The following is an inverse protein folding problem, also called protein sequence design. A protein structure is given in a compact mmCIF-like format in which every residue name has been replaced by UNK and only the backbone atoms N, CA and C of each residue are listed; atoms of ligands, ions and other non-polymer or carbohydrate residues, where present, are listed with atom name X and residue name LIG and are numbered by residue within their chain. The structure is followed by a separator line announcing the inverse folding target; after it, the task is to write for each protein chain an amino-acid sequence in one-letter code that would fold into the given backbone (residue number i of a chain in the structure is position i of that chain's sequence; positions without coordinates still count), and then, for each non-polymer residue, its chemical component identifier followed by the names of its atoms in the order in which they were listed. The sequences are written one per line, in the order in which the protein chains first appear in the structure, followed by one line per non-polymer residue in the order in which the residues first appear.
data_IF_771845294095
#
_entry.id   IF_771845294095
#
_cell.length_a   1.000
_cell.length_b   1.000
_cell.length_c   1.000
_cell.angle_alpha   90.00
_cell.angle_beta   90.00
_cell.angle_gamma   90.00
#
_symmetry.space_group_name_H-M   'P 1'
#
loop_
_entity.id
_entity.type
_entity.pdbx_description
1 polymer ?
#
# COMPACT_ATOMS: atom_id res chain seq x y z
N UNK A 1 17.49 -8.62 10.97
CA UNK A 1 16.63 -8.24 11.71
C UNK A 1 16.20 -7.77 10.85
N UNK A 2 14.57 -7.89 10.86
CA UNK A 2 13.56 -7.18 9.80
C UNK A 2 13.90 -5.54 10.19
N UNK A 3 13.72 -4.89 8.94
CA UNK A 3 13.89 -3.38 9.55
C UNK A 3 12.57 -2.81 9.99
N UNK A 4 12.00 -2.40 10.84
CA UNK A 4 10.58 -1.76 10.99
C UNK A 4 10.85 -0.47 10.74
N UNK A 5 9.74 0.25 10.06
CA UNK A 5 8.96 1.64 9.74
C UNK A 5 9.60 2.35 10.82
N UNK A 6 10.53 3.60 10.32
CA UNK A 6 10.26 4.52 11.41
C UNK A 6 9.31 5.50 11.75
N UNK A 7 9.68 6.28 12.90
CA UNK A 7 8.24 7.15 13.28
C UNK A 7 7.69 7.90 11.62
N UNK A 8 8.09 8.69 10.91
CA UNK A 8 8.20 9.45 10.16
C UNK A 8 7.29 8.13 8.92
N UNK A 9 7.64 6.99 8.62
CA UNK A 9 6.91 6.25 8.11
C UNK A 9 5.31 5.77 8.52
N UNK A 10 5.61 5.38 9.66
CA UNK A 10 4.32 5.16 10.72
C UNK A 10 3.23 6.15 10.54
N UNK A 11 3.81 7.64 10.60
CA UNK A 11 2.91 8.82 10.55
C UNK A 11 2.42 8.70 9.51
N UNK A 12 2.88 8.84 8.35
CA UNK A 12 2.09 8.54 6.74
C UNK A 12 1.10 7.38 6.43
N UNK A 13 1.66 6.35 6.79
CA UNK A 13 0.57 5.16 6.74
C UNK A 13 -0.52 4.81 7.86
N UNK A 14 -0.84 6.01 8.72
CA UNK A 14 -1.74 5.81 9.38
C UNK A 14 -2.12 7.21 9.07
N UNK A 15 -2.15 7.81 8.31
CA UNK A 15 -2.51 9.34 7.95
C UNK A 15 -3.23 8.43 6.50
N UNK A 16 -2.74 7.34 5.92
CA UNK A 16 -3.62 7.05 4.61
C UNK A 16 -4.49 6.35 5.00
N UNK A 17 -4.06 5.03 5.99
CA UNK A 17 -5.14 4.83 7.21
C UNK A 17 -6.48 5.32 7.79
N UNK A 18 -5.84 6.67 8.24
CA UNK A 18 -7.23 7.22 8.71
C UNK A 18 -8.46 8.08 7.47
N UNK A 19 -7.48 8.37 6.30
CA UNK A 19 -8.22 8.92 4.98
C UNK A 19 -9.00 7.84 5.15
N UNK A 20 -8.92 6.80 4.65
CA UNK A 20 -9.60 6.07 4.02
C UNK A 20 -10.64 5.35 4.81
N UNK A 21 -10.44 5.67 5.94
CA UNK A 21 -11.46 5.33 7.15
C UNK A 21 -12.65 6.23 7.00
N UNK A 22 -12.19 7.69 6.21
CA UNK A 22 -13.34 8.72 6.87
C UNK A 22 -13.57 9.13 4.88
N UNK A 23 -13.07 8.32 4.07
CA UNK A 23 -13.24 8.64 2.72
C UNK A 23 -14.58 7.94 2.62
N UNK A 24 -15.72 8.72 2.10
CA UNK A 24 -16.96 8.54 1.93
C UNK A 24 -17.37 7.65 0.59
N UNK A 25 -16.14 7.33 -0.07
CA UNK A 25 -16.06 6.39 -1.32
C UNK A 25 -15.58 5.12 -0.79
N UNK A 26 -15.17 4.94 0.73
CA UNK A 26 -15.12 3.68 1.19
C UNK A 26 -15.88 3.17 2.34
N UNK A 27 -16.81 3.64 2.41
CA UNK A 27 -18.08 3.93 4.11
C UNK A 27 -18.43 2.17 3.83
N UNK A 28 -18.46 1.76 2.53
CA UNK A 28 -18.98 0.21 2.66
C UNK A 28 -17.76 -0.89 3.15
N UNK A 29 -16.77 -0.37 2.83
CA UNK A 29 -15.40 -1.25 3.12
C UNK A 29 -14.95 -1.32 4.55
N UNK A 30 -14.79 -2.52 5.22
CA UNK A 30 -13.48 -2.88 5.94
C UNK A 30 -12.72 -2.79 5.70
N UNK A 31 -11.46 -2.04 6.42
CA UNK A 31 -10.58 -1.41 6.46
C UNK A 31 -9.58 -1.98 7.60
N UNK A 32 -8.81 -3.20 7.59
CA UNK A 32 -7.94 -3.80 8.82
C UNK A 32 -6.35 -2.86 8.63
N UNK A 33 -5.81 -2.52 9.75
CA UNK A 33 -4.26 -2.07 9.60
C UNK A 33 -3.59 -3.41 10.78
N UNK A 34 -2.82 -4.03 9.65
CA UNK A 34 -2.20 -5.46 10.08
C UNK A 34 -0.35 -4.87 10.20
N UNK A 35 0.11 -5.22 11.54
CA UNK A 35 1.64 -5.35 11.44
C UNK A 35 1.92 -6.21 11.15
N UNK A 36 3.08 -6.71 10.57
CA UNK A 36 3.13 -7.94 10.82
C UNK A 36 4.98 -7.94 11.03
N UNK A 37 5.14 -7.74 12.02
CA UNK A 37 6.44 -7.51 12.61
C UNK A 37 7.71 -8.83 12.32
N UNK A 38 7.30 -9.65 11.21
CA UNK A 38 8.02 -11.01 11.24
C UNK A 38 8.64 -10.68 9.24
N UNK A 39 7.76 -10.06 8.84
CA UNK A 39 8.16 -9.23 7.41
C UNK A 39 9.12 -7.68 7.58
N UNK A 40 8.73 -7.12 8.69
CA UNK A 40 8.89 -5.58 8.88
C UNK A 40 7.64 -4.76 8.23
N UNK A 41 6.65 -5.38 7.27
CA UNK A 41 6.01 -4.51 6.74
C UNK A 41 4.28 -4.35 7.96
N UNK A 42 3.72 -3.02 6.89
CA UNK A 42 2.25 -2.52 7.15
C UNK A 42 1.22 -2.81 6.23
N UNK A 43 0.49 -3.57 6.81
CA UNK A 43 -0.78 -4.01 5.38
C UNK A 43 -1.98 -3.66 5.63
N UNK A 44 -2.46 -2.89 4.88
CA UNK A 44 -3.86 -2.33 4.29
C UNK A 44 -5.34 -3.47 4.14
N UNK A 45 -5.43 -3.93 4.62
CA UNK A 45 -6.59 -5.44 4.10
C UNK A 45 -7.86 -4.32 3.82
N UNK A 46 -8.38 -4.52 2.61
CA UNK A 46 -9.67 -3.87 2.07
C UNK A 46 -10.71 -4.92 2.43
N UNK A 47 -11.93 -4.93 2.63
CA UNK A 47 -12.37 -6.48 2.35
C UNK A 47 -13.92 -5.17 2.09
N UNK A 48 -14.64 -5.37 1.18
CA UNK A 48 -16.21 -5.16 0.49
C UNK A 48 -16.93 -5.96 0.86
N UNK A 49 -18.18 -5.86 1.34
CA UNK A 49 -19.31 -6.37 2.22
C UNK A 49 -18.42 -7.82 2.64
N UNK A 50 -18.03 -7.48 3.35
CA UNK A 50 -17.12 -8.86 3.82
C UNK A 50 -16.23 -9.82 3.30
N UNK A 51 -15.87 -9.90 1.57
CA UNK A 51 -14.96 -10.47 1.35
C UNK A 51 -13.73 -9.38 0.93
N UNK A 52 -12.38 -10.14 1.01
CA UNK A 52 -11.30 -9.37 0.71
C UNK A 52 -11.19 -8.83 -0.46
N UNK A 53 -10.78 -7.69 -0.73
CA UNK A 53 -10.78 -6.74 -2.19
C UNK A 53 -9.27 -6.18 -2.47
N UNK A 54 -9.01 -5.82 -1.73
CA UNK A 54 -7.41 -5.20 -2.05
C UNK A 54 -6.92 -5.09 -1.06
N UNK A 55 -4.82 -5.26 -0.90
CA UNK A 55 -4.44 -5.15 0.19
C UNK A 55 -3.12 -4.21 -0.62
N UNK A 56 -2.78 -3.48 0.81
CA UNK A 56 -1.72 -2.66 0.40
C UNK A 56 -0.91 -2.84 1.48
N UNK A 57 0.38 -3.61 0.82
CA UNK A 57 1.40 -3.89 1.94
C UNK A 57 2.53 -3.36 1.76
N UNK A 58 2.92 -2.20 2.70
CA UNK A 58 4.06 -1.30 2.57
C UNK A 58 5.46 -1.64 2.72
N UNK A 59 6.18 -1.79 2.12
CA UNK A 59 7.70 -2.21 2.60
C UNK A 59 8.40 -1.27 2.72
N UNK A 60 8.99 -1.25 3.99
CA UNK A 60 10.74 -0.34 4.61
C UNK A 60 11.99 -0.57 3.69
N UNK A 61 12.43 0.50 3.75
CA UNK A 61 14.14 0.57 3.12
C UNK A 61 14.80 0.41 5.10
N UNK A 62 16.31 0.30 4.62
CA UNK A 62 17.11 0.10 5.45
C UNK A 62 17.31 0.88 6.99
N UNK A 63 16.36 2.05 6.38
CA UNK A 63 16.39 3.14 7.13
C UNK A 63 15.04 3.21 7.95
N UNK A 64 13.85 2.41 6.90
CA UNK A 64 12.56 2.36 7.94
C UNK A 64 11.89 3.27 7.00
N UNK A 65 12.24 3.79 5.82
CA UNK A 65 11.23 4.77 5.06
C UNK A 65 10.45 3.65 4.28
N UNK A 66 9.42 4.15 3.70
CA UNK A 66 8.50 3.41 2.80
C UNK A 66 9.29 4.00 1.71
N UNK A 67 9.83 2.27 1.51
CA UNK A 67 10.65 2.06 0.04
C UNK A 67 9.23 1.86 -1.50
N UNK A 68 8.66 1.12 -0.91
CA UNK A 68 7.81 0.59 -2.18
C UNK A 68 6.17 0.28 -1.35
N UNK A 69 5.25 -0.29 -2.32
CA UNK A 69 3.89 -0.25 -2.26
C UNK A 69 4.04 -1.45 -2.79
N UNK A 70 3.49 -2.78 -2.29
CA UNK A 70 2.90 -3.95 -3.39
C UNK A 70 1.28 -3.58 -2.98
N UNK A 71 0.41 -4.16 -4.02
CA UNK A 71 -1.42 -3.99 -4.36
C UNK A 71 -1.21 -5.03 -4.88
N UNK A 72 -2.31 -5.85 -4.18
CA UNK A 72 -2.91 -7.21 -4.41
C UNK A 72 -4.45 -7.38 -4.46
N UNK A 73 -5.10 -7.55 -5.02
CA UNK A 73 -6.70 -7.86 -5.19
C UNK A 73 -6.86 -7.64 -6.35
N UNK A 74 -8.26 -7.00 -6.45
CA UNK A 74 -9.14 -7.03 -7.63
C UNK A 74 -8.74 -5.11 -8.65
N UNK A 75 -9.01 -4.83 -9.37
CA UNK A 75 -8.80 -4.06 -10.72
C UNK A 75 -6.97 -3.53 -10.38
N UNK A 76 -6.43 -4.83 -10.64
CA UNK A 76 -4.83 -3.93 -10.51
C UNK A 76 -4.23 -3.55 -11.76
N UNK A 77 -5.21 -3.17 -12.64
CA UNK A 77 -4.46 -3.35 -13.84
C UNK A 77 -5.08 -1.17 -13.74
N UNK A 78 -6.42 -1.56 -13.46
CA UNK A 78 -6.68 -0.06 -12.97
C UNK A 78 -5.90 0.54 -12.16
N UNK A 79 -5.13 0.33 -11.05
CA UNK A 79 -4.52 0.75 -10.04
C UNK A 79 -3.22 0.99 -10.73
N UNK A 80 -2.41 0.15 -11.61
CA UNK A 80 -1.24 -0.05 -12.40
C UNK A 80 -1.57 1.52 -13.51
N UNK A 81 -2.45 1.92 -14.41
CA UNK A 81 -2.63 2.47 -14.68
C UNK A 81 -3.09 4.34 -14.25
N UNK A 82 -3.91 4.09 -13.22
CA UNK A 82 -3.88 5.42 -12.66
C UNK A 82 -2.62 5.74 -12.21
N UNK A 83 -1.62 4.94 -11.32
CA UNK A 83 -0.62 5.51 -10.84
C UNK A 83 0.55 5.94 -11.90
N UNK A 84 0.46 5.32 -13.26
CA UNK A 84 1.64 5.30 -14.33
C UNK A 84 0.43 6.60 -14.44
N UNK A 85 -0.55 7.27 -14.94
CA UNK A 85 -0.97 8.53 -15.45
C UNK A 85 -0.77 9.33 -14.74
N UNK A 86 -0.36 9.10 -12.97
CA UNK A 86 0.00 10.20 -12.29
C UNK A 86 0.63 10.24 -11.73
N UNK A 87 1.74 9.87 -11.39
CA UNK A 87 3.06 9.08 -11.09
C UNK A 87 2.96 9.41 -9.21
N UNK A 88 1.96 9.26 -8.46
CA UNK A 88 1.64 9.30 -7.14
C UNK A 88 1.05 8.17 -6.76
N UNK A 89 1.43 8.02 -5.30
CA UNK A 89 0.47 7.56 -4.76
C UNK A 89 0.14 8.00 -3.17
N UNK A 90 -1.11 8.13 -3.18
CA UNK A 90 -1.46 8.61 -1.56
C UNK A 90 -0.75 10.02 -1.24
N UNK A 91 -0.97 11.22 -2.22
CA UNK A 91 0.33 12.52 -2.59
C UNK A 91 1.90 12.19 -2.47
N UNK A 92 2.31 10.85 -2.50
CA UNK A 92 3.76 10.84 -2.31
C UNK A 92 4.26 10.36 -3.64
N UNK A 93 5.54 11.27 -4.51
CA UNK A 93 5.60 11.03 -5.62
C UNK A 93 6.39 9.38 -6.25
N UNK A 94 5.88 8.89 -6.48
CA UNK A 94 5.88 7.35 -7.69
C UNK A 94 7.17 7.64 -8.32
N UNK A 95 8.57 6.86 -8.54
CA UNK A 95 9.57 6.43 -9.04
C UNK A 95 9.61 5.58 -9.99
N UNK A 96 8.50 4.36 -9.94
CA UNK A 96 8.14 3.11 -10.47
C UNK A 96 6.99 3.09 -10.33
N UNK A 97 6.69 2.12 -11.26
CA UNK A 97 5.27 0.89 -11.26
C UNK A 97 5.43 -0.08 -12.21
N UNK A 98 4.99 -0.97 -11.82
CA UNK A 98 4.97 -2.26 -12.78
C UNK A 98 3.84 -2.79 -12.10
N UNK A 99 3.50 -3.78 -12.80
CA UNK A 99 3.00 -5.36 -12.78
C UNK A 99 3.97 -6.82 -12.20
N UNK A 100 4.26 -7.35 -10.81
CA UNK A 100 4.73 -8.56 -11.25
C UNK A 100 3.67 -9.49 -11.66
N UNK A 101 4.05 -10.51 -12.27
CA UNK A 101 3.31 -11.77 -12.31
C UNK A 101 4.07 -13.53 -12.15
N UNK A 102 5.10 -12.98 -11.60
CA UNK A 102 6.31 -14.07 -11.63
C UNK A 102 6.23 -14.81 -10.30
N UNK A 103 5.36 -14.16 -9.06
CA UNK A 103 4.81 -14.75 -7.71
C UNK A 103 3.46 -15.97 -7.76
N UNK A 104 3.25 -16.25 -6.49
CA UNK A 104 1.67 -17.37 -6.70
C UNK A 104 0.50 -16.27 -6.89
N UNK A 105 0.54 -14.93 -7.03
CA UNK A 105 -0.55 -13.73 -7.10
C UNK A 105 0.37 -12.94 -7.63
N UNK A 106 -0.60 -12.10 -8.78
CA UNK A 106 0.02 -10.80 -9.32
C UNK A 106 -0.37 -9.71 -8.16
N UNK A 107 0.69 -9.09 -8.55
CA UNK A 107 0.50 -7.38 -7.69
C UNK A 107 1.10 -6.51 -8.56
N UNK A 108 0.73 -5.17 -7.90
CA UNK A 108 1.58 -3.91 -8.80
C UNK A 108 2.25 -3.47 -7.66
N UNK A 109 3.78 -3.32 -8.35
CA UNK A 109 4.97 -3.23 -7.24
C UNK A 109 4.79 -1.82 -7.62
N UNK A 110 4.75 -0.92 -6.63
CA UNK A 110 5.34 0.98 -6.41
C UNK A 110 6.32 1.05 -5.83
N UNK A 111 7.13 2.11 -6.45
CA UNK A 111 8.60 2.47 -5.51
C UNK A 111 8.15 4.14 -5.70
N UNK A 112 8.22 4.32 -4.55
CA UNK A 112 8.06 5.40 -3.93
C UNK A 112 9.37 6.26 -4.00
N UNK A 113 8.84 7.95 -3.95
CA UNK A 113 9.97 9.12 -3.64
C UNK A 113 9.94 9.14 -2.41
N UNK A 114 10.68 9.98 -1.84
CA UNK A 114 10.91 10.67 -0.77
C UNK A 114 9.74 11.89 -0.12
N UNK A 115 9.02 11.49 1.17
CA UNK A 115 8.52 12.34 1.87
C UNK A 115 8.54 13.12 2.97
#
# INVERSE_FOLDING_TARGET
MYNSFNEKSLRVINNIYNNLLSHPLFSNCQIERINDFGNGTVQLDMYLNGNFYNKYMFCPDPAGNIESVAIYGASLMEHLRKIEASMKFCDIDVLEVSIDNGGYSPYVDVILGTY
#
